data_IF_428070866959
#
_entry.id   IF_428070866959
#
_cell.length_a   1.000
_cell.length_b   1.000
_cell.length_c   1.000
_cell.angle_alpha   90.00
_cell.angle_beta   90.00
_cell.angle_gamma   90.00
#
_symmetry.space_group_name_H-M   'P 1'
#
loop_
_entity.id
_entity.type
_entity.pdbx_description
1 polymer ?
#
# COMPACT_ATOMS: atom_id res chain seq x y z
N UNK A 1 -90.53 11.40 11.08
CA UNK A 1 -90.39 10.79 12.52
C UNK A 1 -88.80 9.59 12.17
N UNK A 2 -87.53 10.28 12.52
CA UNK A 2 -86.09 9.57 12.52
C UNK A 2 -86.06 8.63 11.05
N UNK A 3 -84.37 9.05 10.93
CA UNK A 3 -83.78 8.83 11.19
C UNK A 3 -83.11 7.86 10.72
N UNK A 4 -81.89 7.29 9.85
CA UNK A 4 -80.55 8.23 9.37
C UNK A 4 -79.72 6.82 8.52
N UNK A 5 -78.82 7.43 7.62
CA UNK A 5 -77.73 7.34 6.83
C UNK A 5 -77.22 5.43 6.36
N UNK A 6 -77.11 4.76 5.95
CA UNK A 6 -75.47 5.23 4.85
C UNK A 6 -75.68 4.41 3.46
N UNK A 7 -74.51 4.49 2.52
CA UNK A 7 -73.98 5.02 1.96
C UNK A 7 -72.98 4.53 0.52
N UNK A 8 -73.11 5.49 -0.24
CA UNK A 8 -72.87 5.17 -1.98
C UNK A 8 -71.31 4.79 -1.63
N UNK A 9 -71.23 3.96 -1.81
CA UNK A 9 -69.59 3.42 -2.55
C UNK A 9 -69.23 3.50 -3.63
N UNK A 10 -68.52 4.33 -4.00
CA UNK A 10 -67.48 5.16 -5.52
C UNK A 10 -66.34 4.44 -5.39
N UNK A 11 -65.92 3.62 -6.01
CA UNK A 11 -64.32 3.13 -5.98
C UNK A 11 -63.79 4.20 -6.64
N UNK A 12 -62.41 4.77 -6.05
CA UNK A 12 -61.69 4.97 -6.76
C UNK A 12 -60.25 4.36 -6.70
N UNK A 13 -60.05 3.31 -7.67
CA UNK A 13 -58.23 3.11 -7.60
C UNK A 13 -56.93 4.09 -7.57
N UNK A 14 -56.67 4.25 -6.07
CA UNK A 14 -55.28 4.65 -6.28
C UNK A 14 -54.61 3.92 -6.69
N UNK A 15 -53.80 4.04 -7.87
CA UNK A 15 -52.49 3.51 -8.25
C UNK A 15 -51.62 4.29 -7.43
N UNK A 16 -51.50 3.46 -6.06
CA UNK A 16 -50.13 4.04 -5.70
C UNK A 16 -49.19 3.60 -6.43
N UNK A 17 -48.39 4.58 -7.29
CA UNK A 17 -46.99 4.98 -7.32
C UNK A 17 -46.29 4.81 -6.74
N UNK A 18 -45.74 4.22 -6.15
CA UNK A 18 -44.47 3.81 -5.38
C UNK A 18 -43.53 4.96 -5.77
N UNK A 19 -43.37 5.82 -5.90
CA UNK A 19 -42.11 6.11 -6.23
C UNK A 19 -41.18 6.54 -5.46
N UNK A 20 -40.49 5.62 -5.71
CA UNK A 20 -39.27 5.87 -4.68
C UNK A 20 -38.20 6.43 -5.94
N UNK A 21 -38.47 7.63 -5.96
CA UNK A 21 -37.38 8.87 -5.61
C UNK A 21 -36.35 8.48 -4.27
N UNK A 22 -35.87 7.34 -4.05
CA UNK A 22 -34.47 7.27 -3.57
C UNK A 22 -33.79 8.42 -3.44
N UNK A 23 -33.98 9.25 -2.53
CA UNK A 23 -33.09 10.94 -2.94
C UNK A 23 -31.66 10.33 -3.24
N UNK A 24 -31.39 11.45 -4.28
CA UNK A 24 -29.87 11.67 -4.57
C UNK A 24 -29.82 12.60 -3.74
N UNK A 25 -29.39 12.36 -2.32
CA UNK A 25 -29.17 13.94 -1.67
C UNK A 25 -27.64 14.44 -2.44
N UNK A 26 -28.22 16.06 -2.74
CA UNK A 26 -27.06 16.99 -3.12
C UNK A 26 -26.02 16.93 -2.91
N UNK A 27 -25.48 16.36 -1.64
CA UNK A 27 -24.60 16.83 -1.06
C UNK A 27 -23.32 16.05 -0.52
N UNK A 28 -24.34 14.58 -1.13
CA UNK A 28 -23.10 13.26 -0.41
C UNK A 28 -21.78 13.41 -1.86
N UNK A 29 -20.82 13.43 -1.15
CA UNK A 29 -19.34 13.69 -1.82
C UNK A 29 -19.06 12.48 -3.07
N UNK A 30 -18.86 12.28 -4.17
CA UNK A 30 -18.31 11.31 -4.72
C UNK A 30 -17.47 9.96 -3.99
N UNK A 31 -16.43 10.89 -3.78
CA UNK A 31 -15.65 9.94 -2.72
C UNK A 31 -14.96 10.93 -1.48
N UNK A 32 -14.71 10.55 -0.67
CA UNK A 32 -14.34 11.27 0.59
C UNK A 32 -13.04 11.95 0.78
N UNK A 33 -11.59 10.95 0.31
CA UNK A 33 -10.33 11.02 0.40
C UNK A 33 -9.66 10.80 -0.60
N UNK A 34 -8.33 11.14 -1.01
CA UNK A 34 -7.73 10.84 -1.73
C UNK A 34 -5.98 10.67 -0.94
N UNK A 35 -5.75 9.24 -1.56
CA UNK A 35 -4.73 8.55 -0.67
C UNK A 35 -3.22 8.69 -1.87
N UNK A 36 -2.13 8.89 -1.75
CA UNK A 36 -1.21 8.48 -2.60
C UNK A 36 -0.32 7.52 -1.81
N UNK A 37 -0.17 6.17 -2.01
CA UNK A 37 0.20 5.28 -1.10
C UNK A 37 2.18 5.43 -1.93
N UNK A 38 2.17 5.55 -2.76
CA UNK A 38 3.78 5.19 -2.92
C UNK A 38 3.91 5.73 -4.60
N UNK A 39 5.14 5.24 -5.17
CA UNK A 39 5.53 5.86 -6.55
C UNK A 39 6.52 4.88 -7.02
N UNK A 40 6.76 4.74 -8.45
CA UNK A 40 7.65 3.70 -9.00
C UNK A 40 8.41 4.27 -9.93
N UNK A 41 9.90 4.51 -10.13
CA UNK A 41 10.56 4.72 -11.24
C UNK A 41 10.47 3.73 -12.20
N UNK A 42 10.25 4.79 -13.30
CA UNK A 42 9.45 4.04 -14.74
C UNK A 42 11.14 4.08 -15.70
N UNK A 43 12.21 5.07 -15.87
CA UNK A 43 13.51 4.77 -16.18
C UNK A 43 14.32 5.38 -15.01
N UNK A 44 15.46 5.08 -15.23
CA UNK A 44 16.78 5.16 -14.63
C UNK A 44 16.79 6.57 -14.04
N UNK A 45 16.81 7.48 -15.27
CA UNK A 45 17.23 9.08 -15.38
C UNK A 45 15.98 9.91 -14.88
N UNK A 46 14.89 9.04 -13.83
CA UNK A 46 13.66 9.60 -13.27
C UNK A 46 12.61 10.45 -14.52
N UNK A 47 12.76 10.07 -15.93
CA UNK A 47 11.95 10.94 -16.93
C UNK A 47 10.94 10.67 -16.55
N UNK A 48 10.48 9.56 -16.35
CA UNK A 48 8.94 8.91 -16.25
C UNK A 48 9.23 7.86 -14.45
N UNK A 49 7.51 8.62 -13.88
CA UNK A 49 7.81 7.75 -12.91
C UNK A 49 6.60 7.33 -13.00
N UNK A 50 5.91 6.34 -12.12
CA UNK A 50 4.08 5.74 -11.51
C UNK A 50 4.07 5.98 -10.49
N UNK A 51 2.68 6.87 -10.16
CA UNK A 51 2.55 7.17 -9.13
C UNK A 51 0.90 6.65 -8.43
N UNK A 52 1.41 5.76 -7.45
CA UNK A 52 -0.28 5.24 -7.24
C UNK A 52 -1.26 5.99 -6.83
N UNK A 53 -2.71 6.07 -6.56
CA UNK A 53 -3.36 6.61 -6.35
C UNK A 53 -4.81 5.64 -5.95
N UNK A 54 -5.03 5.84 -4.80
CA UNK A 54 -6.68 5.69 -4.21
C UNK A 54 -7.35 6.49 -3.73
N UNK A 55 -8.36 6.43 -4.45
CA UNK A 55 -9.61 7.23 -4.20
C UNK A 55 -11.04 6.38 -3.20
N UNK A 56 -10.94 7.32 -2.52
CA UNK A 56 -11.93 6.44 -1.02
C UNK A 56 -13.36 7.35 -1.04
N UNK A 57 -14.31 5.88 -0.74
CA UNK A 57 -15.58 6.14 -0.49
C UNK A 57 -16.10 5.14 0.80
N UNK A 58 -15.76 6.75 2.06
CA UNK A 58 -15.18 6.02 3.59
C UNK A 58 -14.29 5.33 3.56
N UNK A 59 -14.07 4.11 3.13
CA UNK A 59 -12.56 3.13 3.81
C UNK A 59 -12.40 2.30 2.54
N UNK A 60 -13.44 2.17 1.49
CA UNK A 60 -12.87 1.33 0.50
C UNK A 60 -12.92 2.17 -0.53
N UNK A 61 -11.54 1.75 -1.65
CA UNK A 61 -11.58 2.29 -2.64
C UNK A 61 -12.12 1.96 -3.84
N UNK A 62 -12.00 3.45 -4.97
CA UNK A 62 -13.11 2.87 -5.85
C UNK A 62 -12.57 2.07 -6.87
N UNK A 63 -13.27 1.35 -7.58
CA UNK A 63 -12.93 0.35 -8.72
C UNK A 63 -13.23 0.53 -10.29
N UNK A 64 -12.71 0.48 -11.08
CA UNK A 64 -13.09 0.87 -12.52
C UNK A 64 -14.43 0.66 -12.68
N UNK A 65 -14.72 -0.25 -12.46
CA UNK A 65 -16.28 -0.98 -12.54
C UNK A 65 -17.49 -0.40 -11.84
N UNK A 66 -16.79 0.48 -10.52
CA UNK A 66 -18.05 1.10 -9.80
C UNK A 66 -18.55 2.44 -10.20
N UNK A 67 -19.79 2.73 -9.80
CA UNK A 67 -20.70 3.60 -10.09
C UNK A 67 -20.55 4.78 -9.06
N UNK A 68 -20.98 5.77 -9.48
CA UNK A 68 -21.25 6.80 -8.53
C UNK A 68 -22.51 7.37 -8.21
N UNK A 69 -23.16 7.56 -7.49
CA UNK A 69 -24.61 7.83 -7.27
C UNK A 69 -25.20 8.71 -8.07
N UNK A 70 -24.32 9.50 -8.80
CA UNK A 70 -24.93 10.22 -10.09
C UNK A 70 -24.45 10.12 -10.95
N UNK A 71 -23.90 9.49 -11.61
CA UNK A 71 -23.52 9.05 -12.56
C UNK A 71 -23.78 7.46 -13.44
N UNK A 72 -23.97 7.57 -14.57
CA UNK A 72 -24.96 6.48 -15.12
C UNK A 72 -23.70 5.47 -16.03
N UNK A 73 -22.50 6.11 -15.61
CA UNK A 73 -21.48 5.41 -16.48
C UNK A 73 -20.17 5.35 -14.89
N UNK A 74 -19.28 3.90 -15.46
CA UNK A 74 -18.72 3.32 -14.20
C UNK A 74 -17.42 4.12 -14.03
N UNK A 75 -16.71 4.19 -13.36
CA UNK A 75 -15.15 5.27 -13.15
C UNK A 75 -14.75 5.66 -13.96
N UNK A 76 -14.67 3.95 -14.78
CA UNK A 76 -13.42 3.75 -15.75
C UNK A 76 -13.37 4.92 -16.96
N UNK A 77 -14.70 5.36 -17.10
CA UNK A 77 -15.59 5.85 -18.11
C UNK A 77 -15.19 7.52 -17.76
N UNK A 78 -15.84 7.94 -16.71
CA UNK A 78 -15.42 8.92 -15.99
C UNK A 78 -14.36 10.16 -15.75
N UNK A 79 -13.18 9.23 -15.36
CA UNK A 79 -12.05 9.07 -14.99
C UNK A 79 -10.34 9.30 -15.87
N UNK A 80 -9.98 10.63 -15.88
CA UNK A 80 -8.98 10.25 -16.98
C UNK A 80 -7.54 10.95 -16.43
N UNK A 81 -6.82 10.52 -16.97
CA UNK A 81 -5.55 11.22 -16.50
C UNK A 81 -5.27 12.83 -16.55
N UNK A 82 -6.65 13.30 -17.49
CA UNK A 82 -6.58 14.99 -17.33
C UNK A 82 -7.50 16.05 -15.84
N UNK A 83 -7.92 14.26 -15.49
CA UNK A 83 -8.62 14.67 -13.65
C UNK A 83 -7.53 14.91 -12.58
N UNK A 84 -6.58 14.29 -13.12
CA UNK A 84 -5.51 14.71 -12.12
C UNK A 84 -4.31 15.82 -12.45
N UNK A 85 -4.21 16.58 -11.60
CA UNK A 85 -3.75 18.03 -11.57
C UNK A 85 -2.48 18.26 -10.34
N UNK A 86 -1.28 18.29 -10.33
CA UNK A 86 -0.20 18.97 -9.72
C UNK A 86 -0.03 20.42 -9.46
N UNK A 87 -0.23 20.85 -8.03
CA UNK A 87 0.28 22.03 -7.82
C UNK A 87 1.26 21.94 -6.43
N UNK A 88 1.87 23.38 -6.63
CA UNK A 88 3.07 23.24 -5.52
C UNK A 88 2.52 23.25 -4.14
N UNK A 89 2.84 22.37 -3.30
CA UNK A 89 2.59 22.94 -2.06
C UNK A 89 2.73 24.16 -1.57
N UNK A 90 2.05 24.68 -0.57
CA UNK A 90 2.32 26.05 0.22
C UNK A 90 3.27 25.86 1.07
N UNK A 91 3.84 25.16 1.60
CA UNK A 91 4.42 25.29 2.50
C UNK A 91 6.45 24.97 2.17
N UNK A 92 6.76 25.12 0.16
CA UNK A 92 7.53 25.06 -0.39
C UNK A 92 8.46 26.37 0.06
N UNK A 93 10.01 26.65 0.73
CA UNK A 93 10.04 28.15 0.54
C UNK A 93 10.85 28.16 -0.56
N UNK A 94 11.19 27.31 -1.47
CA UNK A 94 11.67 27.59 -2.87
C UNK A 94 11.06 28.48 -3.53
N UNK A 95 11.36 29.87 -4.14
CA UNK A 95 10.69 30.56 -5.26
C UNK A 95 11.29 30.17 -6.68
N UNK A 96 10.41 29.05 -6.98
CA UNK A 96 9.86 28.20 -8.52
C UNK A 96 8.55 28.14 -9.16
N UNK A 97 8.88 28.29 -10.25
CA UNK A 97 7.70 28.20 -11.41
C UNK A 97 6.80 27.32 -11.17
N UNK A 98 8.04 25.85 -10.84
CA UNK A 98 7.59 24.48 -11.28
C UNK A 98 6.49 23.96 -9.97
N UNK A 99 5.81 23.09 -10.47
CA UNK A 99 4.83 22.14 -9.44
C UNK A 99 5.23 22.01 -8.39
N UNK A 100 6.44 21.31 -8.64
CA UNK A 100 7.06 20.22 -7.78
C UNK A 100 8.62 21.26 -7.09
N UNK A 101 9.22 20.32 -5.68
CA UNK A 101 10.13 20.83 -5.54
C UNK A 101 11.16 19.18 -4.86
N UNK A 102 12.02 18.97 -5.38
CA UNK A 102 13.17 17.49 -5.48
C UNK A 102 13.89 18.17 -4.23
N UNK A 103 13.99 17.23 -3.52
CA UNK A 103 14.99 17.49 -2.40
C UNK A 103 15.87 16.44 -2.45
N UNK A 104 17.30 16.83 -2.80
CA UNK A 104 18.03 15.45 -2.62
C UNK A 104 18.55 15.36 -0.81
N UNK A 105 18.54 13.63 -0.51
CA UNK A 105 18.62 13.36 0.37
C UNK A 105 20.65 13.46 1.07
N UNK A 106 21.12 13.08 0.24
CA UNK A 106 23.03 13.00 0.47
C UNK A 106 23.46 14.66 0.08
N UNK A 107 23.09 14.96 -0.91
CA UNK A 107 23.22 16.10 -1.58
C UNK A 107 23.09 17.58 -0.87
N UNK A 108 21.61 17.51 -0.19
CA UNK A 108 20.98 18.41 0.25
C UNK A 108 20.10 19.70 -0.58
N UNK A 109 20.67 18.92 -2.17
CA UNK A 109 20.22 20.24 -3.36
C UNK A 109 18.73 19.97 -3.49
N UNK A 110 18.05 21.37 -3.26
CA UNK A 110 17.20 21.70 -3.47
C UNK A 110 16.46 22.22 -5.14
N UNK A 111 15.77 21.75 -6.08
CA UNK A 111 15.57 22.02 -7.68
C UNK A 111 13.83 21.72 -7.85
N UNK A 112 13.35 23.22 -8.42
CA UNK A 112 12.41 22.60 -9.09
C UNK A 112 11.97 21.75 -10.00
N UNK A 113 10.89 20.82 -10.04
CA UNK A 113 10.31 19.77 -10.70
C UNK A 113 9.26 19.83 -10.99
N UNK A 114 8.90 19.77 -12.74
CA UNK A 114 7.72 20.11 -13.26
C UNK A 114 7.05 18.49 -13.78
N UNK A 115 5.65 18.17 -13.67
CA UNK A 115 5.04 16.86 -13.17
C UNK A 115 3.81 17.18 -14.28
N UNK A 116 4.32 15.72 -15.57
CA UNK A 116 2.73 15.93 -15.96
C UNK A 116 2.13 14.43 -16.18
N UNK A 117 1.34 14.77 -15.96
CA UNK A 117 0.14 13.55 -15.96
C UNK A 117 0.31 12.73 -17.43
N UNK A 118 0.37 11.71 -17.90
CA UNK A 118 0.21 11.34 -19.32
C UNK A 118 -0.93 9.41 -19.42
N UNK A 119 -0.89 9.31 -18.64
CA UNK A 119 -2.13 8.12 -18.88
C UNK A 119 -2.54 7.98 -17.23
N UNK A 120 -3.54 6.98 -17.12
CA UNK A 120 -4.31 6.51 -15.92
C UNK A 120 -4.57 5.21 -16.37
N UNK A 121 -3.80 3.69 -15.78
CA UNK A 121 -4.57 3.04 -15.76
C UNK A 121 -5.08 2.20 -14.34
N UNK A 122 -5.41 1.27 -14.04
CA UNK A 122 -6.03 0.35 -13.33
C UNK A 122 -5.49 -0.66 -13.13
N UNK A 123 -4.35 -0.64 -12.06
CA UNK A 123 -3.43 -2.15 -12.04
C UNK A 123 -4.12 -2.81 -11.23
N UNK A 124 -4.71 -4.29 -11.89
CA UNK A 124 -5.45 -5.35 -10.92
C UNK A 124 -4.48 -5.86 -10.48
N UNK A 125 -4.09 -6.92 -9.49
CA UNK A 125 -3.35 -7.35 -8.76
C UNK A 125 -3.78 -8.72 -9.22
N UNK A 126 -2.59 -9.25 -10.30
CA UNK A 126 -2.25 -10.51 -10.88
C UNK A 126 -3.01 -10.37 -12.31
N UNK A 127 -3.38 -9.03 -13.08
CA UNK A 127 -3.70 -8.33 -13.96
C UNK A 127 -5.35 -8.24 -14.21
N UNK A 128 -5.43 -7.61 -14.98
CA UNK A 128 -7.34 -7.37 -15.69
C UNK A 128 -7.70 -8.83 -15.46
N UNK A 129 -7.00 -10.12 -16.11
CA UNK A 129 -7.89 -11.15 -16.77
C UNK A 129 -8.65 -12.39 -15.45
N UNK A 130 -7.46 -11.85 -14.32
CA UNK A 130 -7.92 -12.49 -12.79
C UNK A 130 -8.36 -11.60 -12.02
N UNK A 131 -9.39 -10.25 -12.54
CA UNK A 131 -9.87 -9.62 -11.57
C UNK A 131 -11.10 -10.78 -10.54
N UNK A 132 -11.73 -11.60 -11.12
CA UNK A 132 -12.62 -12.82 -10.91
C UNK A 132 -12.38 -13.29 -10.15
N UNK A 133 -10.51 -13.86 -9.73
CA UNK A 133 -10.27 -14.87 -9.18
C UNK A 133 -10.21 -14.90 -8.01
N UNK A 134 -10.13 -16.08 -6.61
CA UNK A 134 -10.00 -15.96 -5.74
C UNK A 134 -8.77 -15.78 -4.95
N UNK A 135 -8.97 -14.31 -4.58
CA UNK A 135 -7.64 -14.08 -3.84
C UNK A 135 -6.75 -15.19 -2.68
N UNK A 136 -5.19 -15.11 -2.56
CA UNK A 136 -5.04 -15.56 -1.53
C UNK A 136 -3.93 -14.27 -1.41
N UNK A 137 -3.97 -14.19 0.34
CA UNK A 137 -3.07 -13.16 1.09
C UNK A 137 -2.24 -13.94 1.82
N UNK A 138 -1.08 -14.03 1.44
CA UNK A 138 -0.01 -14.34 2.20
C UNK A 138 1.19 -12.99 2.81
N UNK A 139 0.68 -13.11 4.42
CA UNK A 139 1.18 -12.47 5.35
C UNK A 139 2.66 -13.20 5.15
N UNK A 140 3.64 -12.62 4.51
CA UNK A 140 5.02 -12.87 5.20
C UNK A 140 5.56 -11.78 6.36
N UNK A 141 5.94 -12.73 7.55
CA UNK A 141 6.14 -11.45 8.79
C UNK A 141 8.08 -11.95 8.82
N UNK A 142 8.68 -11.23 8.95
CA UNK A 142 10.09 -10.64 9.66
C UNK A 142 9.66 -11.56 10.81
N UNK A 143 10.84 -12.08 11.63
CA UNK A 143 10.49 -12.06 12.57
C UNK A 143 11.98 -12.22 13.42
N UNK A 144 12.75 -11.54 13.05
CA UNK A 144 14.30 -11.51 13.44
C UNK A 144 14.49 -10.74 14.44
N UNK A 145 15.92 -10.74 15.17
CA UNK A 145 15.80 -9.79 16.33
C UNK A 145 16.28 -8.62 16.63
N UNK A 146 16.26 -8.08 15.19
CA UNK A 146 16.48 -6.43 15.33
C UNK A 146 14.66 -5.80 16.18
N UNK A 147 13.96 -6.70 15.84
CA UNK A 147 12.65 -6.40 16.39
C UNK A 147 12.28 -5.74 18.13
N UNK A 148 13.35 -7.16 18.47
CA UNK A 148 13.54 -6.66 19.74
C UNK A 148 14.86 -5.95 20.31
N UNK A 149 15.83 -5.48 19.09
CA UNK A 149 16.90 -4.91 19.60
C UNK A 149 18.23 -5.96 19.81
N UNK A 150 17.98 -7.51 19.08
CA UNK A 150 19.22 -7.71 19.36
C UNK A 150 19.94 -7.52 18.25
N UNK A 151 21.57 -7.50 18.64
CA UNK A 151 22.53 -7.03 17.93
C UNK A 151 22.95 -8.51 17.06
N UNK A 152 22.76 -8.11 15.62
CA UNK A 152 23.39 -9.54 15.02
C UNK A 152 24.56 -10.40 14.47
N UNK A 153 25.51 -9.47 15.42
CA UNK A 153 26.56 -10.14 15.52
C UNK A 153 27.54 -10.59 16.43
N UNK A 154 26.87 -9.50 17.99
CA UNK A 154 27.11 -10.28 19.18
C UNK A 154 25.88 -10.93 20.21
N UNK A 155 24.52 -10.99 19.51
CA UNK A 155 23.62 -11.68 19.97
C UNK A 155 22.97 -11.27 21.19
N UNK A 156 23.58 -10.22 21.47
CA UNK A 156 23.09 -8.85 22.75
C UNK A 156 21.40 -8.34 22.59
N UNK A 157 20.93 -8.06 23.46
CA UNK A 157 19.21 -7.93 23.28
C UNK A 157 20.13 -6.07 24.48
N UNK A 158 19.40 -4.97 23.26
CA UNK A 158 19.45 -4.08 23.70
C UNK A 158 18.03 -3.47 23.36
N UNK A 159 17.30 -3.15 24.27
CA UNK A 159 15.98 -3.10 24.23
C UNK A 159 15.89 -1.26 23.85
N UNK A 160 16.44 -0.60 23.68
CA UNK A 160 16.90 0.61 23.23
C UNK A 160 16.64 0.42 21.80
N UNK A 161 17.45 -0.60 21.31
CA UNK A 161 17.73 -0.45 19.89
C UNK A 161 16.36 -1.18 18.96
N UNK A 162 15.61 -1.64 19.93
CA UNK A 162 14.11 -2.56 19.15
C UNK A 162 13.35 -1.31 18.44
N UNK A 163 13.17 -2.47 16.96
CA UNK A 163 12.16 -1.15 15.96
C UNK A 163 10.88 -1.50 16.18
N UNK A 164 10.29 -2.67 17.00
CA UNK A 164 9.06 -3.00 17.50
C UNK A 164 8.72 -3.34 18.69
N UNK A 165 9.09 -2.44 19.53
CA UNK A 165 9.34 -2.81 20.93
C UNK A 165 7.96 -3.72 21.77
N UNK A 166 6.80 -2.89 20.93
CA UNK A 166 5.66 -3.08 21.92
C UNK A 166 4.81 -3.89 20.80
N UNK A 167 5.35 -4.52 19.77
CA UNK A 167 4.80 -5.75 19.22
C UNK A 167 3.14 -4.93 18.12
N UNK A 168 3.22 -3.85 17.84
CA UNK A 168 2.78 -3.04 17.42
C UNK A 168 1.89 -3.46 16.51
N UNK A 169 2.84 -4.01 15.44
CA UNK A 169 2.60 -4.73 13.80
C UNK A 169 1.29 -6.13 14.49
N UNK A 170 1.37 -6.54 15.52
CA UNK A 170 0.64 -7.48 15.92
C UNK A 170 -0.52 -7.10 15.91
N UNK A 171 -1.25 -6.31 16.75
CA UNK A 171 -2.03 -5.48 16.72
C UNK A 171 -2.75 -5.56 15.21
N UNK A 172 -1.92 -4.47 14.47
CA UNK A 172 -1.97 -4.13 12.63
C UNK A 172 -2.55 -5.64 12.22
N UNK A 173 -1.73 -6.51 11.59
CA UNK A 173 -2.22 -7.36 11.33
C UNK A 173 -2.99 -8.67 11.59
N UNK A 174 -3.66 -8.61 12.85
CA UNK A 174 -4.66 -9.04 13.26
C UNK A 174 -5.96 -8.49 12.73
N UNK A 175 -5.84 -6.94 13.05
CA UNK A 175 -6.87 -6.30 12.50
C UNK A 175 -7.18 -6.15 10.88
N UNK A 176 -6.10 -6.24 10.65
CA UNK A 176 -6.30 -6.78 8.52
C UNK A 176 -6.47 -7.72 8.40
N UNK A 177 -6.24 -9.05 9.26
CA UNK A 177 -6.69 -10.48 8.28
C UNK A 177 -8.25 -10.12 9.08
N UNK A 178 -8.84 -9.85 10.08
CA UNK A 178 -9.93 -10.06 10.52
C UNK A 178 -10.92 -9.17 9.53
N UNK A 179 -10.74 -8.40 9.27
CA UNK A 179 -11.21 -6.92 8.00
C UNK A 179 -11.06 -7.47 6.41
N UNK A 180 -10.76 -8.45 5.85
CA UNK A 180 -10.54 -8.90 4.62
C UNK A 180 -11.49 -9.06 4.51
N UNK A 181 -12.03 -9.23 3.10
CA UNK A 181 -13.24 -10.25 2.63
C UNK A 181 -13.62 -11.71 2.68
N UNK A 182 -14.64 -12.16 3.18
CA UNK A 182 -14.38 -13.85 3.35
C UNK A 182 -13.72 -14.60 2.83
N UNK A 183 -14.09 -14.39 1.61
CA UNK A 183 -13.46 -14.99 0.03
C UNK A 183 -12.22 -15.23 -0.08
N UNK A 184 -11.58 -14.29 0.75
CA UNK A 184 -10.11 -14.13 0.38
C UNK A 184 -9.66 -15.70 1.28
N UNK A 185 -8.75 -16.53 0.55
CA UNK A 185 -7.89 -17.18 1.81
C UNK A 185 -6.55 -16.58 2.10
N UNK A 186 -6.01 -17.01 3.73
CA UNK A 186 -4.92 -16.07 4.26
C UNK A 186 -4.21 -17.53 4.49
N UNK A 187 -2.96 -16.99 4.47
CA UNK A 187 -1.54 -17.75 4.75
C UNK A 187 -0.58 -16.73 5.52
N UNK A 188 0.42 -17.68 6.69
CA UNK A 188 1.32 -16.93 7.36
C UNK A 188 2.66 -17.28 7.26
N UNK A 189 3.14 -16.44 6.70
CA UNK A 189 4.94 -17.70 6.54
C UNK A 189 5.34 -16.42 7.97
N UNK A 190 6.39 -17.10 8.49
CA UNK A 190 7.33 -16.03 9.67
C UNK A 190 8.58 -16.84 8.78
N UNK A 191 9.45 -15.67 9.29
CA UNK A 191 11.48 -15.88 8.64
C UNK A 191 11.78 -15.50 10.05
N UNK A 192 13.30 -15.81 10.26
CA UNK A 192 14.01 -15.76 10.92
C UNK A 192 15.47 -16.48 11.06
N UNK A 193 16.26 -15.65 11.66
CA UNK A 193 17.90 -16.46 11.59
C UNK A 193 18.10 -16.82 10.15
N UNK A 194 18.28 -18.67 9.79
CA UNK A 194 18.30 -18.93 8.40
C UNK A 194 17.24 -20.02 8.50
N UNK A 195 16.15 -19.67 9.21
CA UNK A 195 15.01 -20.58 9.26
C UNK A 195 13.74 -19.98 8.46
N UNK A 196 12.88 -20.27 7.14
CA UNK A 196 12.09 -20.23 7.37
C UNK A 196 10.69 -20.78 7.63
N UNK A 197 9.57 -20.43 8.32
CA UNK A 197 8.44 -20.63 9.28
C UNK A 197 7.69 -21.34 8.88
N UNK A 198 7.56 -22.24 7.81
CA UNK A 198 5.79 -22.89 7.28
C UNK A 198 5.51 -24.24 7.78
N UNK A 199 5.18 -23.99 8.50
CA UNK A 199 3.92 -24.98 9.31
C UNK A 199 2.72 -24.85 8.71
N UNK A 200 2.30 -26.35 8.78
CA UNK A 200 0.43 -26.35 7.37
C UNK A 200 -0.06 -26.03 8.12
N UNK A 201 -0.10 -25.94 9.65
CA UNK A 201 -1.38 -24.88 10.48
C UNK A 201 -1.72 -23.17 9.93
N UNK A 202 -0.77 -22.58 9.90
CA UNK A 202 -0.72 -21.52 9.40
C UNK A 202 -0.33 -20.90 8.05
N UNK A 203 0.17 -21.85 7.62
CA UNK A 203 1.04 -21.45 6.26
C UNK A 203 0.30 -21.96 4.59
N UNK A 204 -0.73 -23.11 5.64
CA UNK A 204 -1.83 -23.56 4.24
C UNK A 204 -2.97 -22.36 4.10
N UNK A 205 -2.74 -22.28 2.49
CA UNK A 205 -4.26 -21.45 2.47
C UNK A 205 -5.22 -21.75 2.90
N UNK A 206 -6.18 -21.03 3.73
CA UNK A 206 -7.42 -21.19 4.72
C UNK A 206 -8.29 -20.30 4.51
N UNK A 207 -9.72 -20.42 4.64
CA UNK A 207 -10.98 -19.32 4.87
C UNK A 207 -10.51 -18.82 6.81
N UNK A 208 -10.22 -19.53 7.47
CA UNK A 208 -10.48 -20.00 8.85
C UNK A 208 -9.63 -18.61 9.42
N UNK A 209 -9.60 -17.55 9.47
CA UNK A 209 -8.70 -16.15 10.36
C UNK A 209 -9.00 -16.25 11.56
N UNK A 210 -9.20 -17.36 12.39
CA UNK A 210 -8.91 -17.31 13.68
C UNK A 210 -7.47 -18.20 13.68
N UNK A 211 -7.46 -19.47 13.15
CA UNK A 211 -6.14 -19.90 13.07
C UNK A 211 -4.78 -18.67 12.87
N UNK A 212 -4.94 -18.41 11.63
CA UNK A 212 -4.00 -17.87 11.41
C UNK A 212 -3.99 -15.95 12.55
N UNK A 213 -5.39 -15.52 13.04
CA UNK A 213 -5.03 -14.71 14.09
C UNK A 213 -4.35 -15.30 15.04
N UNK A 214 -4.47 -15.85 15.64
CA UNK A 214 -3.71 -17.33 16.43
C UNK A 214 -1.48 -17.41 16.26
N UNK A 215 -1.35 -17.67 15.12
CA UNK A 215 -0.41 -17.98 14.48
C UNK A 215 0.33 -16.60 14.65
N UNK A 216 -0.64 -15.35 13.94
CA UNK A 216 0.07 -13.71 14.12
C UNK A 216 0.76 -13.42 16.02
N UNK A 217 -0.31 -14.11 16.74
CA UNK A 217 -0.68 -14.16 18.07
C UNK A 217 1.13 -14.74 18.71
N UNK A 218 1.10 -15.71 18.24
CA UNK A 218 2.98 -16.42 18.65
C UNK A 218 4.04 -15.64 17.91
N UNK A 219 3.71 -14.65 16.94
CA UNK A 219 4.82 -14.10 16.81
C UNK A 219 4.99 -12.32 17.39
N UNK A 220 4.69 -12.95 18.63
CA UNK A 220 5.24 -11.86 20.51
C UNK A 220 6.17 -11.83 20.51
N UNK A 221 6.25 -13.32 20.33
CA UNK A 221 7.57 -14.39 21.52
C UNK A 221 8.88 -14.71 20.12
N UNK A 222 10.14 -14.86 20.95
CA UNK A 222 11.02 -16.00 20.39
C UNK A 222 11.87 -14.86 18.92
N UNK A 223 11.87 -13.82 19.26
CA UNK A 223 11.84 -13.21 18.26
C UNK A 223 13.93 -13.36 18.11
N UNK A 224 14.64 -13.31 17.21
CA UNK A 224 15.49 -14.15 16.87
C UNK A 224 16.62 -13.93 16.02
N UNK A 225 17.66 -13.81 15.78
CA UNK A 225 18.75 -13.91 14.55
C UNK A 225 18.73 -13.00 13.53
N UNK A 226 19.37 -13.18 12.08
CA UNK A 226 18.98 -12.24 11.12
C UNK A 226 18.07 -12.32 10.23
N UNK A 227 17.87 -11.97 9.13
CA UNK A 227 16.82 -11.34 8.17
C UNK A 227 17.06 -12.46 6.90
N UNK A 228 16.69 -13.96 6.66
CA UNK A 228 16.61 -14.79 5.06
C UNK A 228 15.84 -14.26 4.52
N UNK A 229 15.40 -12.44 3.73
CA UNK A 229 14.25 -12.21 3.48
C UNK A 229 14.25 -13.30 1.56
N UNK A 230 15.17 -13.18 0.97
CA UNK A 230 15.06 -13.78 -0.43
C UNK A 230 14.81 -15.49 -0.19
N UNK A 231 15.21 -15.96 0.99
CA UNK A 231 14.88 -17.21 0.97
C UNK A 231 13.75 -17.54 1.55
N UNK A 232 12.89 -16.80 2.22
CA UNK A 232 11.72 -16.69 2.47
C UNK A 232 10.19 -16.26 1.27
N UNK A 233 10.76 -14.98 0.20
CA UNK A 233 10.05 -14.94 -0.87
C UNK A 233 10.63 -16.16 -1.51
N UNK A 234 11.62 -16.92 -2.06
CA UNK A 234 11.81 -17.87 -2.90
C UNK A 234 10.68 -19.25 -1.93
N UNK A 235 10.89 -19.65 -0.89
CA UNK A 235 10.27 -20.46 -0.42
C UNK A 235 8.78 -20.35 -0.03
N UNK A 236 8.33 -18.89 -0.21
CA UNK A 236 6.73 -18.47 -0.17
C UNK A 236 6.11 -19.05 -1.52
N UNK A 237 6.84 -18.69 -2.74
CA UNK A 237 6.53 -18.79 -3.60
C UNK A 237 6.19 -20.46 -4.07
N UNK A 238 7.60 -21.34 -3.95
CA UNK A 238 7.75 -22.41 -4.17
C UNK A 238 6.89 -23.48 -3.63
N UNK A 239 6.46 -23.08 -2.22
CA UNK A 239 5.75 -24.28 -1.38
C UNK A 239 4.22 -23.74 -0.87
N UNK A 240 3.77 -22.27 -1.29
CA UNK A 240 2.52 -22.13 -1.01
C UNK A 240 1.77 -21.01 -2.47
N UNK A 241 2.77 -20.58 -3.00
CA UNK A 241 1.79 -20.22 -4.32
C UNK A 241 1.77 -21.17 -5.08
N UNK A 242 3.25 -21.71 -5.81
CA UNK A 242 3.19 -22.78 -6.95
C UNK A 242 2.78 -24.16 -6.33
N UNK A 243 2.18 -24.30 -4.99
CA UNK A 243 1.86 -25.64 -4.79
C UNK A 243 0.10 -25.96 -5.48
N UNK A 244 0.28 -27.36 -5.98
CA UNK A 244 -0.61 -27.80 -6.74
C UNK A 244 -2.04 -27.51 -6.83
N UNK A 245 -2.92 -27.18 -5.23
CA UNK A 245 -4.21 -26.89 -5.19
C UNK A 245 -4.10 -24.94 -5.48
N UNK A 246 -3.16 -24.08 -5.10
CA UNK A 246 -2.97 -22.70 -5.24
C UNK A 246 -3.05 -22.30 -6.53
N UNK A 247 -2.22 -22.94 -7.08
CA UNK A 247 -2.17 -22.08 -8.74
C UNK A 247 -2.87 -21.41 -9.21
N UNK A 248 -4.06 -21.82 -9.05
CA UNK A 248 -5.55 -20.89 -9.90
C UNK A 248 -5.65 -19.79 -8.43
N UNK A 249 -5.09 -19.52 -7.69
CA UNK A 249 -5.46 -18.50 -7.12
C UNK A 249 -4.75 -17.06 -7.46
N UNK A 250 -5.17 -16.37 -7.18
CA UNK A 250 -4.73 -14.63 -7.40
C UNK A 250 -3.87 -14.43 -6.17
N UNK A 251 -2.92 -14.72 -5.91
CA UNK A 251 -1.62 -14.70 -4.88
C UNK A 251 -1.61 -12.86 -4.87
N UNK A 252 -1.44 -12.21 -3.42
CA UNK A 252 -0.79 -11.14 -2.56
C UNK A 252 0.19 -11.54 -1.86
N UNK A 253 1.52 -10.52 -1.78
CA UNK A 253 1.95 -10.95 -0.31
C UNK A 253 1.91 -9.60 0.16
N UNK A 254 1.96 -10.16 1.87
CA UNK A 254 2.32 -8.60 2.42
C UNK A 254 3.52 -9.30 3.00
N UNK A 255 4.46 -8.82 3.04
CA UNK A 255 5.59 -8.21 3.50
C UNK A 255 5.69 -7.50 4.88
N UNK A 256 5.99 -8.07 6.16
CA UNK A 256 6.29 -7.05 6.87
C UNK A 256 8.35 -7.23 7.11
N UNK A 257 8.82 -6.51 7.31
CA UNK A 257 9.97 -6.31 7.78
C UNK A 257 10.78 -4.87 8.22
N UNK A 258 11.50 -4.57 9.03
CA UNK A 258 12.60 -3.47 9.37
C UNK A 258 13.20 -2.96 8.26
N UNK A 259 13.75 -4.42 7.81
CA UNK A 259 15.10 -4.30 6.29
C UNK A 259 15.73 -5.32 6.64
N UNK A 260 16.96 -5.32 5.42
CA UNK A 260 18.19 -6.55 5.20
C UNK A 260 19.24 -5.25 6.39
N UNK A 261 19.09 -4.79 7.27
CA UNK A 261 20.24 -3.77 8.22
C UNK A 261 21.64 -4.39 7.60
N UNK A 262 21.99 -6.00 8.03
CA UNK A 262 23.62 -5.99 7.77
C UNK A 262 23.38 -7.37 6.89
N UNK A 263 22.69 -6.87 5.56
CA UNK A 263 22.79 -7.75 4.18
C UNK A 263 21.82 -8.91 4.61
N UNK A 264 20.82 -9.46 3.47
CA UNK A 264 20.35 -10.28 3.57
C UNK A 264 21.09 -11.86 3.59
N UNK A 265 20.31 -12.45 4.84
CA UNK A 265 21.04 -13.65 4.94
C UNK A 265 20.79 -15.45 4.47
N UNK A 266 20.43 -14.57 3.21
CA UNK A 266 19.50 -15.86 2.43
C UNK A 266 20.63 -16.61 1.42
N UNK A 267 20.55 -17.75 1.02
CA UNK A 267 21.63 -18.19 0.27
C UNK A 267 21.24 -17.33 -1.01
N UNK A 268 20.10 -17.25 -1.92
CA UNK A 268 19.27 -16.62 -2.55
C UNK A 268 19.72 -15.21 -3.20
N UNK A 269 19.51 -14.78 -4.09
CA UNK A 269 19.60 -13.48 -4.56
C UNK A 269 18.35 -12.87 -4.58
N UNK A 270 17.94 -11.72 -4.11
CA UNK A 270 16.85 -10.94 -3.94
C UNK A 270 16.13 -10.85 -5.21
N UNK A 271 17.10 -10.13 -5.85
CA UNK A 271 16.68 -9.58 -7.56
C UNK A 271 15.96 -10.67 -8.17
N UNK A 272 17.20 -11.47 -8.50
CA UNK A 272 16.48 -13.20 -8.85
C UNK A 272 15.30 -13.64 -8.15
N UNK A 273 15.28 -13.49 -7.15
CA UNK A 273 13.26 -13.85 -6.79
C UNK A 273 12.56 -12.88 -7.14
N UNK A 274 13.11 -11.46 -7.35
CA UNK A 274 12.07 -10.23 -7.32
C UNK A 274 11.52 -10.77 -9.06
N UNK A 275 12.46 -11.17 -9.78
CA UNK A 275 11.88 -10.87 -11.24
C UNK A 275 11.10 -12.55 -11.59
N UNK A 276 10.69 -13.62 -10.72
CA UNK A 276 10.22 -14.63 -10.63
C UNK A 276 9.07 -14.36 -10.13
N UNK A 277 8.82 -13.30 -8.82
CA UNK A 277 7.07 -12.76 -8.62
C UNK A 277 6.94 -12.04 -9.64
N UNK A 278 7.20 -11.31 -10.58
CA UNK A 278 7.19 -10.39 -11.42
C UNK A 278 6.81 -10.99 -13.04
N UNK A 279 7.46 -12.35 -13.24
CA UNK A 279 7.38 -13.02 -14.41
C UNK A 279 6.55 -14.42 -14.21
N UNK A 280 5.74 -14.36 -12.77
CA UNK A 280 4.81 -15.66 -12.47
C UNK A 280 3.91 -16.13 -13.75
N UNK A 281 4.39 -17.70 -13.81
CA UNK A 281 3.50 -18.31 -14.80
C UNK A 281 1.84 -17.70 -14.93
N UNK A 282 1.06 -17.52 -13.49
CA UNK A 282 -0.10 -16.91 -13.60
C UNK A 282 -0.37 -15.85 -13.35
N UNK A 283 0.39 -14.99 -13.85
CA UNK A 283 0.60 -13.53 -13.90
C UNK A 283 1.12 -13.06 -12.50
N UNK A 284 1.88 -11.99 -12.41
CA UNK A 284 2.80 -11.01 -11.47
C UNK A 284 2.14 -11.31 -10.20
N UNK A 285 3.03 -11.61 -9.40
CA UNK A 285 2.86 -11.72 -8.02
C UNK A 285 2.79 -10.35 -7.40
N UNK A 286 2.11 -9.61 -6.83
CA UNK A 286 2.08 -8.35 -6.46
C UNK A 286 3.21 -8.58 -4.91
N UNK A 287 3.85 -7.95 -4.77
CA UNK A 287 4.20 -7.60 -3.20
C UNK A 287 4.53 -6.34 -2.38
N UNK A 288 3.37 -6.26 -1.87
CA UNK A 288 3.19 -5.36 -0.96
C UNK A 288 4.21 -5.18 0.33
N UNK A 289 5.36 -4.46 0.56
CA UNK A 289 5.96 -4.39 1.46
C UNK A 289 5.81 -3.30 2.57
N UNK A 290 5.84 -3.65 3.58
CA UNK A 290 5.23 -2.71 5.10
C UNK A 290 6.96 -2.87 5.63
N UNK A 291 7.90 -1.69 5.36
CA UNK A 291 9.15 -1.72 6.07
C UNK A 291 8.82 -0.67 6.94
N UNK A 292 9.30 -1.46 8.53
CA UNK A 292 9.58 -0.43 9.40
C UNK A 292 10.88 0.11 9.45
N UNK A 293 10.97 1.35 9.97
CA UNK A 293 12.47 1.80 10.01
C UNK A 293 13.34 1.20 10.95
N UNK A 294 14.78 0.85 10.43
CA UNK A 294 15.55 0.05 10.88
C UNK A 294 16.47 0.74 12.00
N UNK A 295 16.95 0.14 12.87
CA UNK A 295 17.32 0.70 14.44
C UNK A 295 18.80 1.33 13.97
N UNK A 296 19.21 2.52 13.94
CA UNK A 296 20.06 3.56 14.15
C UNK A 296 21.44 2.80 14.98
N UNK A 297 22.14 2.54 14.17
CA UNK A 297 23.57 1.65 15.05
C UNK A 297 23.81 2.43 15.86
N UNK A 298 24.39 2.29 17.48
CA UNK A 298 25.12 3.02 18.57
C UNK A 298 26.26 3.25 17.88
N UNK A 299 26.47 4.54 17.96
CA UNK A 299 28.00 5.38 17.47
C UNK A 299 27.87 5.74 15.66
N UNK A 300 26.48 5.74 15.32
CA UNK A 300 25.94 6.18 14.03
C UNK A 300 26.12 7.57 14.71
N UNK A 301 26.80 8.69 13.37
CA UNK A 301 26.32 10.24 13.91
C UNK A 301 25.05 10.20 13.68
N UNK A 302 24.28 11.15 14.39
CA UNK A 302 22.97 11.58 14.41
C UNK A 302 21.69 12.14 13.14
N UNK A 303 22.72 11.78 12.11
CA UNK A 303 21.94 11.75 10.40
C UNK A 303 22.14 10.79 9.52
N UNK A 304 22.66 9.19 9.81
CA UNK A 304 22.04 8.56 8.73
C UNK A 304 20.98 7.64 9.65
N UNK A 305 19.75 8.28 9.08
CA UNK A 305 19.04 6.36 9.45
C UNK A 305 18.66 5.99 7.70
N UNK A 306 19.14 4.48 8.37
CA UNK A 306 18.96 3.49 7.12
C UNK A 306 17.99 3.46 5.96
N UNK A 307 17.42 4.25 6.35
CA UNK A 307 16.19 5.10 5.28
C UNK A 307 15.52 3.89 4.47
N UNK A 308 14.94 4.18 3.64
CA UNK A 308 14.40 2.97 2.73
C UNK A 308 15.19 2.01 2.08
N UNK A 309 15.17 1.00 1.69
CA UNK A 309 15.91 0.11 1.15
C UNK A 309 15.76 -0.13 -0.20
N UNK A 310 16.77 0.20 -0.87
CA UNK A 310 16.31 0.14 -2.43
C UNK A 310 15.75 -0.93 -3.14
N UNK A 311 16.19 -1.76 -2.46
CA UNK A 311 15.64 -3.74 -2.95
C UNK A 311 14.70 -4.04 -2.50
N UNK A 312 14.19 -3.39 -1.60
CA UNK A 312 12.81 -3.42 -0.75
C UNK A 312 11.78 -3.15 -1.85
N UNK A 313 11.74 -1.82 -2.35
CA UNK A 313 11.48 -0.61 -3.44
C UNK A 313 11.60 -0.78 -4.50
N UNK A 314 12.47 -1.44 -5.07
CA UNK A 314 12.58 -2.26 -6.36
C UNK A 314 11.64 -3.37 -6.28
N UNK A 315 11.75 -4.49 -5.48
CA UNK A 315 11.17 -5.31 -4.75
C UNK A 315 9.41 -5.34 -5.18
N UNK A 316 8.87 -4.28 -4.54
CA UNK A 316 7.51 -3.81 -4.89
C UNK A 316 7.10 -3.36 -5.71
N UNK A 317 7.85 -2.36 -6.49
CA UNK A 317 7.71 -1.49 -7.77
C UNK A 317 7.93 -2.82 -9.30
N UNK A 318 8.62 -3.88 -9.05
CA UNK A 318 8.55 -4.52 -10.37
C UNK A 318 7.73 -5.60 -10.38
N UNK A 319 6.82 -6.32 -9.33
CA UNK A 319 6.71 -6.91 -8.88
C UNK A 319 4.80 -6.31 -9.00
N UNK A 320 4.97 -5.05 -9.11
CA UNK A 320 3.43 -4.61 -9.17
C UNK A 320 3.13 -4.84 -7.54
N UNK A 321 3.18 -4.40 -6.76
CA UNK A 321 3.14 -4.10 -5.69
C UNK A 321 3.31 -2.67 -4.88
N UNK A 322 3.45 -2.36 -3.91
CA UNK A 322 3.55 -0.78 -3.50
C UNK A 322 4.61 -0.73 -1.47
N UNK A 323 5.42 -0.29 -1.86
CA UNK A 323 6.36 0.14 -0.89
C UNK A 323 5.80 0.81 0.32
N UNK A 324 5.40 0.56 1.60
CA UNK A 324 4.98 1.58 1.84
C UNK A 324 6.02 1.70 3.44
N UNK A 325 6.92 3.02 3.87
CA UNK A 325 7.80 2.96 5.02
C UNK A 325 6.91 3.78 6.23
N UNK A 326 7.55 3.53 7.18
CA UNK A 326 6.72 2.81 8.83
C UNK A 326 8.10 3.72 9.38
N UNK A 327 7.70 5.22 10.02
CA UNK A 327 8.57 5.90 10.52
C UNK A 327 8.93 5.27 11.80
N UNK A 328 7.65 4.82 12.37
CA UNK A 328 7.54 4.39 14.16
C UNK A 328 6.69 3.34 14.13
N UNK A 329 6.70 2.47 14.79
CA UNK A 329 5.55 1.24 15.17
C UNK A 329 4.28 1.80 15.85
N UNK A 330 4.44 2.63 16.20
CA UNK A 330 2.92 3.51 16.64
C UNK A 330 2.33 3.76 15.58
N UNK A 331 2.28 4.32 14.21
CA UNK A 331 1.58 4.42 13.45
C UNK A 331 0.60 2.95 12.60
N UNK A 332 1.16 1.98 13.23
CA UNK A 332 0.55 0.48 13.08
C UNK A 332 -0.44 0.70 13.73
N UNK A 333 -0.73 1.55 14.93
CA UNK A 333 -2.09 1.95 15.48
C UNK A 333 -2.73 3.52 15.49
N UNK A 334 -1.89 4.04 15.21
CA UNK A 334 -2.74 5.50 15.33
C UNK A 334 -3.21 5.73 13.33
N UNK A 335 -2.15 5.25 12.54
CA UNK A 335 -3.09 5.56 11.55
C UNK A 335 -4.05 4.46 10.81
N UNK A 336 -4.78 5.96 10.53
CA UNK A 336 -6.11 5.61 9.80
C UNK A 336 -6.03 4.96 8.39
N UNK A 337 -4.90 5.50 7.78
CA UNK A 337 -4.74 5.07 6.58
C UNK A 337 -4.20 4.04 6.12
N UNK A 338 -3.27 3.30 6.67
CA UNK A 338 -2.18 2.23 6.46
C UNK A 338 -3.04 1.04 6.03
N UNK A 339 -4.38 0.96 7.02
CA UNK A 339 -4.96 -0.36 7.00
C UNK A 339 -5.92 -0.39 5.73
N UNK A 340 -6.51 0.98 4.99
CA UNK A 340 -7.25 0.89 4.54
C UNK A 340 -6.39 0.74 2.84
N UNK A 341 -4.97 1.38 2.57
CA UNK A 341 -4.06 1.21 1.87
C UNK A 341 -3.95 0.02 1.42
N UNK A 342 -3.09 -0.97 2.95
CA UNK A 342 -3.18 -2.21 2.45
C UNK A 342 -4.23 -3.21 1.95
N UNK A 343 -5.00 -2.71 2.40
CA UNK A 343 -6.83 -3.80 2.22
C UNK A 343 -7.06 -3.25 1.04
N UNK A 344 -7.37 -1.77 0.31
CA UNK A 344 -7.26 -2.21 -1.45
C UNK A 344 -6.53 -2.39 -2.21
N UNK A 345 -5.31 -2.35 -1.70
CA UNK A 345 -3.83 -2.72 -2.31
C UNK A 345 -4.02 -4.40 -2.81
N UNK A 346 -4.58 -5.22 -2.40
CA UNK A 346 -4.66 -6.28 -2.71
C UNK A 346 -5.68 -6.57 -3.92
N UNK A 347 -6.70 -5.52 -4.31
CA UNK A 347 -7.37 -5.46 -5.26
C UNK A 347 -6.78 -5.40 -6.47
N UNK A 348 -5.94 -4.05 -5.86
CA UNK A 348 -5.24 -3.29 -7.09
C UNK A 348 -5.34 -1.95 -6.87
N UNK A 349 -4.74 -0.94 -7.84
CA UNK A 349 -4.22 0.54 -7.51
C UNK A 349 -5.06 1.33 -8.76
N UNK A 350 -4.88 2.57 -9.01
CA UNK A 350 -5.23 2.91 -10.33
C UNK A 350 -3.48 3.92 -10.13
N UNK A 351 -3.13 3.51 -11.44
CA UNK A 351 -1.53 4.39 -11.51
C UNK A 351 -1.76 5.51 -12.65
N UNK A 352 -0.81 6.46 -11.83
CA UNK A 352 -0.63 7.30 -13.04
C UNK A 352 0.56 7.67 -13.04
N UNK A 353 0.82 7.21 -14.79
CA UNK A 353 1.90 7.68 -15.41
C UNK A 353 2.26 9.16 -15.36
N UNK A 354 3.69 9.46 -15.07
CA UNK A 354 4.04 11.25 -14.84
C UNK A 354 5.31 11.42 -15.41
N UNK A 355 5.53 12.10 -16.73
CA UNK A 355 6.04 12.70 -16.49
C UNK A 355 7.06 13.49 -16.26
N UNK A 356 8.18 13.64 -15.58
CA UNK A 356 9.07 14.54 -14.73
C UNK A 356 10.28 15.21 -15.32
N UNK A 357 10.63 16.45 -15.07
CA UNK A 357 11.72 17.57 -15.54
C UNK A 357 13.15 16.40 -14.28
N UNK A 358 13.58 15.73 -13.85
CA UNK A 358 13.93 15.34 -13.04
C UNK A 358 15.18 14.14 -13.87
N UNK A 359 15.44 14.55 -15.08
CA UNK A 359 16.03 13.70 -15.85
C UNK A 359 17.06 14.97 -16.14
N UNK A 360 16.55 16.05 -15.81
CA UNK A 360 17.88 17.42 -16.19
C UNK A 360 19.13 17.99 -15.54
N UNK A 361 19.91 18.10 -15.88
CA UNK A 361 21.37 17.86 -15.20
C UNK A 361 21.71 18.94 -14.78
N UNK A 362 21.30 19.46 -13.49
CA UNK A 362 21.24 19.84 -12.37
C UNK A 362 21.53 18.65 -10.94
N UNK A 363 20.73 17.82 -11.43
CA UNK A 363 20.91 16.47 -10.11
C UNK A 363 22.05 15.76 -10.34
N UNK A 364 22.21 15.43 -9.29
CA UNK A 364 23.22 14.35 -8.81
C UNK A 364 22.70 13.08 -8.64
N UNK A 365 23.22 11.68 -9.27
CA UNK A 365 22.94 10.80 -8.33
C UNK A 365 22.86 10.97 -7.35
N UNK A 366 21.73 10.36 -6.19
CA UNK A 366 21.38 10.81 -5.09
C UNK A 366 20.07 9.97 -5.06
N UNK A 367 19.52 9.81 -3.85
CA UNK A 367 18.43 9.56 -3.15
C UNK A 367 17.23 11.08 -3.23
N UNK A 368 16.28 10.96 -3.80
CA UNK A 368 15.59 12.10 -4.31
C UNK A 368 13.99 12.06 -2.73
N UNK A 369 13.68 13.36 -2.34
CA UNK A 369 12.03 13.55 -2.09
C UNK A 369 11.90 14.46 -2.75
N UNK A 370 10.22 14.31 -3.38
CA UNK A 370 9.32 15.25 -4.43
C UNK A 370 8.46 15.22 -3.34
N UNK A 371 8.33 17.23 -3.15
CA UNK A 371 7.63 17.44 -2.40
C UNK A 371 5.98 18.47 -3.47
N UNK A 372 4.96 18.13 -3.82
CA UNK A 372 3.81 18.28 -4.55
C UNK A 372 2.69 18.27 -3.79
N UNK A 373 1.60 18.48 -4.47
CA UNK A 373 -0.07 18.68 -3.93
C UNK A 373 -0.68 17.61 -5.45
N UNK A 374 -1.24 16.85 -4.95
CA UNK A 374 -1.94 16.06 -6.26
C UNK A 374 -3.10 16.47 -6.24
N UNK A 375 -4.08 16.82 -7.04
CA UNK A 375 -5.30 17.00 -6.96
C UNK A 375 -5.92 16.30 -8.14
N UNK A 376 -7.47 15.53 -7.61
CA UNK A 376 -8.49 14.88 -8.49
C UNK A 376 -8.99 15.14 -8.73
N UNK A 377 -10.11 15.76 -9.84
CA UNK A 377 -11.49 16.00 -10.12
C UNK A 377 -11.92 14.62 -10.36
N UNK A 378 -13.52 14.12 -9.60
CA UNK A 378 -14.01 13.32 -10.09
C UNK A 378 -15.96 13.44 -9.84
N UNK A 379 -16.52 13.70 -10.77
CA UNK A 379 -18.20 13.85 -10.13
C UNK A 379 -18.14 15.42 -9.86
N UNK A 380 -17.66 16.40 -10.62
CA UNK A 380 -17.98 17.79 -10.27
C UNK A 380 -17.46 17.98 -8.58
N UNK A 381 -16.39 17.12 -8.44
CA UNK A 381 -15.56 17.29 -6.83
C UNK A 381 -14.43 16.97 -6.69
N UNK A 382 -13.68 18.23 -6.13
CA UNK A 382 -11.84 18.03 -6.21
C UNK A 382 -11.36 17.28 -5.11
N UNK A 383 -10.74 17.00 -4.59
CA UNK A 383 -9.68 16.45 -3.98
C UNK A 383 -8.66 16.59 -3.83
N UNK A 384 -7.59 17.25 -2.88
CA UNK A 384 -6.23 17.56 -3.05
C UNK A 384 -5.93 16.66 -1.86
N UNK A 385 -4.40 15.67 -1.94
CA UNK A 385 -3.56 15.57 -1.17
C UNK A 385 -2.24 15.88 -1.43
N UNK A 386 -2.01 16.56 0.01
CA UNK A 386 -0.02 17.15 -0.37
C UNK A 386 0.47 15.92 0.05
N UNK A 387 1.62 15.84 -0.86
CA UNK A 387 2.65 15.09 -1.04
C UNK A 387 4.06 15.55 -0.53
N UNK A 388 4.01 16.07 0.75
CA UNK A 388 5.32 16.70 1.48
C UNK A 388 5.84 16.23 2.94
N UNK A 389 6.76 16.01 3.21
CA UNK A 389 7.34 16.29 4.31
C UNK A 389 6.92 17.46 5.40
N UNK A 390 5.77 16.97 5.97
CA UNK A 390 4.85 18.09 7.33
C UNK A 390 5.85 18.32 7.86
N UNK A 391 5.98 19.18 8.60
CA UNK A 391 6.51 19.66 9.75
C UNK A 391 6.68 19.21 11.26
N UNK A 392 5.00 18.71 10.88
CA UNK A 392 4.10 18.58 12.23
C UNK A 392 3.62 16.98 12.16
N UNK A 393 4.84 15.86 12.68
CA UNK A 393 4.57 14.97 12.37
C UNK A 393 3.18 14.13 13.74
N UNK A 394 2.33 13.47 12.84
CA UNK A 394 0.96 12.63 14.11
C UNK A 394 0.20 11.77 12.87
N UNK A 395 0.12 12.20 12.13
CA UNK A 395 -0.82 11.20 10.55
C UNK A 395 0.33 10.35 9.80
N UNK A 396 0.40 9.39 10.05
CA UNK A 396 0.98 9.01 8.82
C UNK A 396 0.32 8.87 7.40
N UNK A 397 0.85 10.00 6.57
CA UNK A 397 0.64 10.12 5.37
C UNK A 397 2.29 10.08 4.47
N UNK A 398 2.56 9.06 4.83
CA UNK A 398 4.15 8.90 3.87
C UNK A 398 3.31 8.36 2.40
N UNK A 399 2.59 9.59 1.70
CA UNK A 399 2.45 10.32 0.69
C UNK A 399 3.86 10.97 0.26
N UNK A 400 5.00 10.68 0.43
CA UNK A 400 6.11 10.91 -0.20
C UNK A 400 6.61 10.30 -1.61
N UNK A 401 6.96 11.02 -2.34
CA UNK A 401 7.43 10.54 -3.30
C UNK A 401 8.87 10.45 -3.17
N UNK A 402 9.35 9.51 -2.94
CA UNK A 402 10.97 9.15 -3.41
C UNK A 402 11.06 7.91 -4.03
N UNK A 403 12.49 8.86 -4.95
CA UNK A 403 13.52 7.74 -6.09
C UNK A 403 14.79 7.96 -5.39
N UNK A 404 15.18 6.62 -6.13
CA UNK A 404 16.82 6.90 -6.14
C UNK A 404 16.90 6.98 -7.88
N UNK A 405 18.36 8.11 -8.07
CA UNK A 405 18.97 8.51 -9.35
C UNK A 405 20.19 7.62 -8.91
N UNK A 406 20.48 6.90 -9.97
CA UNK A 406 22.07 6.31 -10.39
C UNK A 406 22.42 6.40 -11.65
#
# INVERSE_FOLDING_TARGET
>A
MNRILAATAVAAASLSGCDSTVGLDPTRPTFTRLLVPGACKVSDDLQMIDISVMMLDGTTALLPDDRLQREFEPISQLLSHEDFRFARTADSTLDTAEVAVALGEDSGMQQGVDLRTLSLEFDYSGGADRQQDRRLVVLLMDHSGSLVGEDPFTQMITPGNATDREDQRIAFFQQLVNNLPREYLVSLVSFKGSFVNITAEYSTPQPNRENIAEGIGELQFDESGRTPLADALDQTLTRIIDSQGNRDLNPVVILFTDGVEDGDASATNLEAVTERYANHAGGPVPVIVMQLQPPIPTGGSPGFARGRDLGLVNLACRTGGEHLFIEAPAEFTESQNLQAIVRNRIVGTWRLRTETTMNRAAFPPDNYFLSTELTVTLGGRSRSQALSRGSSGRDFDDTRLWFNKQ
#
